data_IF_470911905597
#
_entry.id   IF_470911905597
#
_cell.length_a   1.000
_cell.length_b   1.000
_cell.length_c   1.000
_cell.angle_alpha   90.00
_cell.angle_beta   90.00
_cell.angle_gamma   90.00
#
_symmetry.space_group_name_H-M   'P 1'
#
loop_
_entity.id
_entity.type
_entity.pdbx_description
1 polymer ?
#
# COMPACT_ATOMS: atom_id res chain seq x y z
N UNK A 1 -0.15 15.17 -10.67
CA UNK A 1 1.06 14.76 -9.81
C UNK A 1 0.95 13.22 -10.00
N UNK A 2 0.44 12.63 -10.30
CA UNK A 2 0.34 10.72 -10.99
C UNK A 2 1.24 10.77 -12.03
N UNK A 3 1.69 11.45 -12.96
CA UNK A 3 2.31 11.00 -13.97
C UNK A 3 3.90 11.05 -13.59
N UNK A 4 3.75 12.33 -12.45
CA UNK A 4 5.50 12.85 -12.15
C UNK A 4 5.63 11.92 -11.28
N UNK A 5 4.51 11.24 -10.17
CA UNK A 5 5.03 9.83 -9.35
C UNK A 5 5.61 8.69 -10.16
N UNK A 6 4.70 8.53 -11.86
CA UNK A 6 4.99 7.54 -12.57
C UNK A 6 6.74 7.34 -13.06
N UNK A 7 7.00 8.31 -13.01
CA UNK A 7 7.98 9.20 -14.01
C UNK A 7 9.31 8.92 -12.92
N UNK A 8 9.04 8.90 -11.65
CA UNK A 8 10.25 9.32 -10.67
C UNK A 8 10.48 7.72 -10.53
N UNK A 9 9.26 6.92 -10.18
CA UNK A 9 9.56 5.35 -10.07
C UNK A 9 9.98 4.49 -10.95
N UNK A 10 9.34 5.23 -12.38
CA UNK A 10 10.18 4.80 -13.44
C UNK A 10 11.80 5.00 -13.68
N UNK A 11 12.56 6.20 -13.09
CA UNK A 11 13.69 6.27 -12.91
C UNK A 11 14.35 5.76 -11.58
N UNK A 12 13.69 5.71 -10.89
CA UNK A 12 14.03 4.52 -9.71
C UNK A 12 14.26 3.11 -9.89
N UNK A 13 13.32 2.56 -10.10
CA UNK A 13 13.41 0.99 -10.52
C UNK A 13 14.47 1.05 -11.92
N UNK A 14 14.72 1.95 -12.71
CA UNK A 14 15.60 1.54 -14.00
C UNK A 14 16.84 1.97 -13.32
N UNK A 15 17.18 2.61 -12.73
CA UNK A 15 18.43 2.80 -11.74
C UNK A 15 18.53 1.65 -11.09
N UNK A 16 18.16 0.95 -10.38
CA UNK A 16 18.46 0.37 -8.99
C UNK A 16 18.17 -1.14 -9.64
N UNK A 17 17.12 -1.28 -10.65
CA UNK A 17 17.24 -3.07 -11.67
C UNK A 17 18.12 -2.93 -12.62
N UNK A 18 19.01 -1.84 -13.41
CA UNK A 18 19.43 -2.03 -14.63
C UNK A 18 18.45 -2.62 -15.95
N UNK A 19 17.37 -2.50 -15.54
CA UNK A 19 16.54 -2.86 -16.37
C UNK A 19 16.00 -1.46 -17.63
N UNK A 20 16.07 -1.66 -18.65
CA UNK A 20 15.70 -0.67 -19.69
C UNK A 20 14.68 -0.75 -20.46
N UNK A 21 14.22 -1.98 -20.17
CA UNK A 21 12.77 -2.32 -20.87
C UNK A 21 12.20 -3.18 -19.89
N UNK A 22 10.34 -3.11 -19.82
CA UNK A 22 9.57 -3.75 -19.27
C UNK A 22 8.24 -4.04 -19.97
N UNK A 23 8.18 -5.66 -20.03
CA UNK A 23 7.11 -5.81 -20.66
C UNK A 23 5.71 -5.31 -20.13
N UNK A 24 4.61 -5.00 -21.19
CA UNK A 24 3.23 -4.46 -20.17
C UNK A 24 2.54 -5.11 -19.50
N UNK A 25 2.75 -6.37 -19.61
CA UNK A 25 2.36 -7.35 -18.31
C UNK A 25 2.77 -7.33 -17.18
N UNK A 26 4.05 -7.45 -17.18
CA UNK A 26 5.02 -6.68 -16.09
C UNK A 26 4.69 -5.40 -15.41
N UNK A 27 4.73 -4.46 -16.46
CA UNK A 27 4.38 -2.71 -15.80
C UNK A 27 2.92 -3.13 -15.25
N UNK A 28 2.14 -3.44 -16.15
CA UNK A 28 0.39 -2.65 -15.53
C UNK A 28 0.09 -2.99 -14.04
N UNK A 29 0.57 -4.16 -13.27
CA UNK A 29 -0.05 -4.65 -12.01
C UNK A 29 0.91 -3.77 -10.97
N UNK A 30 2.30 -3.01 -11.14
CA UNK A 30 3.04 -2.17 -10.66
C UNK A 30 2.02 -0.93 -10.97
N UNK A 31 1.83 -0.24 -11.64
CA UNK A 31 1.21 0.75 -12.20
C UNK A 31 -0.21 0.94 -11.21
N UNK A 32 -0.29 -0.17 -11.40
CA UNK A 32 -1.82 -0.26 -11.10
C UNK A 32 -2.06 0.02 -9.22
N UNK A 33 -0.31 -0.70 -8.64
CA UNK A 33 -0.29 -0.63 -7.21
C UNK A 33 0.27 0.97 -7.36
N UNK A 34 0.65 1.59 -7.84
CA UNK A 34 1.21 3.46 -7.56
C UNK A 34 -0.39 3.99 -7.80
N UNK A 35 -0.92 3.95 -8.62
CA UNK A 35 -2.50 4.86 -8.59
C UNK A 35 -2.98 4.38 -7.72
N UNK A 36 -3.43 3.15 -6.96
CA UNK A 36 -3.89 3.01 -5.92
C UNK A 36 -3.19 3.80 -4.20
N UNK A 37 -2.05 3.84 -4.59
CA UNK A 37 -1.10 4.00 -3.69
C UNK A 37 -1.15 5.63 -3.60
N UNK A 38 -1.36 6.16 -4.64
CA UNK A 38 -1.53 7.90 -5.20
C UNK A 38 -2.70 8.40 -4.56
N UNK A 39 -3.94 7.35 -5.33
CA UNK A 39 -5.50 7.35 -4.40
C UNK A 39 -5.46 7.81 -3.14
N UNK A 40 -5.02 6.52 -2.55
CA UNK A 40 -4.92 6.89 -0.93
C UNK A 40 -3.90 8.20 -0.23
N UNK A 41 -3.03 8.66 -1.14
CA UNK A 41 -2.60 9.92 -0.26
C UNK A 41 -3.16 11.14 -0.89
N UNK A 42 -3.74 11.25 -2.11
CA UNK A 42 -5.07 11.93 -2.60
C UNK A 42 -6.27 12.41 -1.67
N UNK A 43 -6.95 10.82 -0.81
CA UNK A 43 -7.82 10.82 -0.20
C UNK A 43 -7.53 11.12 1.44
N UNK A 44 -6.02 11.19 1.96
CA UNK A 44 -6.18 11.19 2.97
C UNK A 44 -6.32 12.52 3.27
N UNK A 45 -6.42 13.81 2.80
CA UNK A 45 -6.56 15.17 3.10
C UNK A 45 -7.85 15.65 2.29
N UNK A 46 -8.48 16.40 2.69
CA UNK A 46 -9.62 17.17 2.77
C UNK A 46 -9.31 18.18 0.92
N UNK A 47 -10.07 17.48 0.06
CA UNK A 47 -9.86 18.89 -1.23
C UNK A 47 -9.53 20.36 -1.12
N UNK A 48 -10.84 21.06 -0.45
CA UNK A 48 -11.25 21.93 -0.06
C UNK A 48 -11.18 22.31 1.54
N UNK A 49 -10.18 23.16 1.77
CA UNK A 49 -10.62 24.04 3.57
C UNK A 49 -11.24 25.23 3.50
N UNK A 50 -12.64 24.87 3.85
CA UNK A 50 -12.91 26.52 4.08
C UNK A 50 -12.93 27.14 5.01
N UNK A 51 -13.15 28.48 5.20
CA UNK A 51 -12.26 29.80 5.69
C UNK A 51 -12.33 29.57 7.34
N UNK A 52 -13.55 28.77 8.09
CA UNK A 52 -13.55 28.28 9.55
C UNK A 52 -12.36 27.32 9.96
N UNK A 53 -12.07 26.47 9.11
CA UNK A 53 -11.03 25.31 9.04
C UNK A 53 -12.00 23.55 9.05
N UNK A 54 -11.08 22.69 9.13
CA UNK A 54 -12.06 21.48 9.18
C UNK A 54 -11.62 20.24 10.27
N UNK A 55 -12.43 19.79 10.70
CA UNK A 55 -12.16 18.62 11.97
C UNK A 55 -11.74 17.79 11.20
N UNK A 56 -10.34 17.24 11.45
CA UNK A 56 -9.59 16.50 10.72
C UNK A 56 -10.65 14.58 11.45
N UNK A 57 -10.83 14.62 12.44
CA UNK A 57 -10.69 13.41 13.42
C UNK A 57 -12.26 13.48 12.33
N UNK A 58 -13.61 14.40 12.11
CA UNK A 58 -15.01 13.81 11.64
C UNK A 58 -14.45 13.38 10.14
N UNK A 59 -13.82 14.27 9.18
CA UNK A 59 -13.30 13.97 7.78
C UNK A 59 -12.89 12.47 8.01
N UNK A 60 -12.47 12.19 8.31
CA UNK A 60 -11.49 10.74 8.80
C UNK A 60 -12.34 9.86 9.11
N UNK A 61 -13.21 10.18 10.07
CA UNK A 61 -14.50 8.99 10.49
C UNK A 61 -15.40 8.94 9.15
N UNK A 62 -15.18 9.93 8.46
CA UNK A 62 -16.45 10.20 7.26
C UNK A 62 -15.46 9.39 6.25
N UNK A 63 -14.23 9.55 5.45
CA UNK A 63 -13.73 8.94 4.83
C UNK A 63 -13.62 8.07 5.07
N UNK A 64 -13.17 6.86 6.33
CA UNK A 64 -12.54 5.70 6.81
C UNK A 64 -13.02 4.85 5.66
N UNK A 65 -14.04 4.29 5.18
CA UNK A 65 -14.13 3.16 4.21
C UNK A 65 -13.57 3.16 3.35
N UNK A 66 -13.48 4.36 2.81
CA UNK A 66 -12.87 4.63 1.81
C UNK A 66 -11.14 5.11 1.56
N UNK A 67 -10.84 5.18 2.48
CA UNK A 67 -9.14 5.30 2.66
C UNK A 67 -8.89 3.77 3.11
N UNK A 68 -9.66 2.68 4.14
CA UNK A 68 -9.13 1.88 4.15
C UNK A 68 -9.54 0.64 3.14
N UNK A 69 -10.25 1.18 2.63
CA UNK A 69 -10.65 0.25 1.14
C UNK A 69 -9.52 0.11 0.13
N UNK A 70 -9.14 1.36 -0.30
CA UNK A 70 -7.97 1.93 -1.19
C UNK A 70 -6.80 1.00 -0.79
N UNK A 71 -6.48 0.97 0.66
CA UNK A 71 -5.27 0.42 1.79
C UNK A 71 -5.99 -1.46 1.25
N UNK A 72 -6.75 -1.72 1.31
CA UNK A 72 -7.06 -2.78 0.96
C UNK A 72 -6.96 -3.19 0.10
N UNK A 73 -7.23 -2.76 -0.78
CA UNK A 73 -7.16 -3.11 -2.46
C UNK A 73 -5.76 -2.90 -2.87
N UNK A 74 -4.77 -1.92 -2.26
CA UNK A 74 -3.31 -1.82 -2.71
C UNK A 74 -2.51 -3.37 -2.11
N UNK A 75 -2.80 -3.54 -0.72
CA UNK A 75 -2.30 -4.83 0.00
C UNK A 75 -2.98 -6.24 -0.40
N UNK A 76 -4.21 -6.27 -1.18
CA UNK A 76 -4.69 -7.44 -1.86
C UNK A 76 -3.91 -7.76 -3.08
N UNK A 77 -4.04 -6.50 -4.08
CA UNK A 77 -3.35 -6.52 -5.76
C UNK A 77 -1.85 -6.75 -5.06
N UNK A 78 -1.49 -6.31 -4.23
CA UNK A 78 0.35 -6.83 -4.06
C UNK A 78 0.45 -8.34 -3.30
N UNK A 79 -0.61 -8.96 -2.91
CA UNK A 79 -0.57 -9.86 -2.68
C UNK A 79 -0.81 -10.87 -3.46
N UNK A 80 -1.90 -10.72 -4.10
CA UNK A 80 -2.23 -11.65 -5.55
C UNK A 80 -1.08 -11.60 -6.53
N UNK A 81 -0.74 -9.90 -7.06
CA UNK A 81 0.62 -9.71 -7.83
C UNK A 81 2.01 -11.27 -7.45
N UNK A 82 2.64 -10.71 -5.92
CA UNK A 82 3.53 -11.37 -5.38
C UNK A 82 3.03 -13.01 -5.96
N UNK A 83 1.89 -13.76 -6.13
CA UNK A 83 1.20 -15.03 -5.34
C UNK A 83 1.63 -15.48 -7.38
N UNK A 84 1.33 -14.54 -8.22
CA UNK A 84 1.12 -15.01 -9.90
C UNK A 84 2.41 -14.82 -10.31
N UNK A 85 3.66 -14.00 -9.80
CA UNK A 85 5.15 -14.08 -10.18
C UNK A 85 5.61 -15.16 -9.47
N UNK A 86 5.26 -15.98 -8.21
CA UNK A 86 5.99 -17.09 -7.51
C UNK A 86 5.15 -18.08 -7.18
N UNK A 87 4.33 -18.05 -8.54
CA UNK A 87 3.43 -19.47 -8.14
C UNK A 87 4.01 -21.12 -8.61
N UNK A 88 5.11 -20.69 -9.09
CA UNK A 88 6.15 -21.80 -9.01
C UNK A 88 6.66 -22.59 -7.69
N UNK A 89 6.65 -21.80 -6.75
CA UNK A 89 7.08 -22.07 -5.38
C UNK A 89 6.21 -22.91 -4.29
N UNK A 90 4.99 -23.15 -4.84
CA UNK A 90 3.97 -23.51 -4.36
C UNK A 90 3.15 -23.05 -3.31
N UNK A 91 1.92 -23.33 -2.62
CA UNK A 91 1.13 -22.98 -2.05
C UNK A 91 1.87 -22.45 -0.53
N UNK A 92 2.77 -23.39 0.09
CA UNK A 92 2.90 -23.43 1.42
C UNK A 92 4.55 -22.46 1.40
N UNK A 93 4.96 -22.15 0.18
CA UNK A 93 6.07 -21.25 0.54
C UNK A 93 5.54 -19.61 0.08
N UNK A 94 5.08 -19.60 -1.12
CA UNK A 94 3.80 -18.44 -0.82
C UNK A 94 3.43 -18.15 0.48
N UNK A 95 2.61 -18.50 0.86
CA UNK A 95 1.89 -17.99 2.73
C UNK A 95 2.90 -18.10 3.37
N UNK A 96 4.04 -18.87 3.42
CA UNK A 96 4.80 -18.40 4.18
C UNK A 96 5.85 -16.71 4.10
N UNK A 97 5.63 -16.81 3.06
CA UNK A 97 6.44 -15.34 2.54
C UNK A 97 5.64 -14.29 2.37
N UNK A 98 4.38 -14.71 2.08
CA UNK A 98 3.60 -13.64 2.06
C UNK A 98 2.57 -13.32 3.35
N UNK A 99 3.20 -13.62 4.96
CA UNK A 99 2.96 -13.65 6.06
C UNK A 99 2.58 -12.56 6.26
N UNK A 100 3.49 -11.28 6.10
CA UNK A 100 3.33 -10.31 6.95
C UNK A 100 2.53 -9.64 6.41
N UNK A 101 2.30 -9.38 4.71
CA UNK A 101 1.49 -8.80 3.95
C UNK A 101 0.23 -9.37 4.14
N UNK A 102 -0.14 -10.46 4.00
CA UNK A 102 -1.94 -11.06 4.49
C UNK A 102 -2.11 -10.80 6.22
N UNK A 103 -1.17 -10.38 6.97
CA UNK A 103 -1.62 -9.75 8.46
C UNK A 103 -2.01 -8.48 7.96
N UNK A 104 -1.31 -7.68 7.23
CA UNK A 104 -1.82 -6.28 6.87
C UNK A 104 -2.79 -6.40 6.14
N UNK A 105 -3.42 -7.08 5.51
CA UNK A 105 -4.50 -6.96 4.49
C UNK A 105 -5.30 -7.36 5.86
N UNK A 106 -5.61 -8.37 6.38
CA UNK A 106 -6.64 -8.72 7.39
C UNK A 106 -6.58 -7.12 8.41
N UNK A 107 -5.71 -6.92 8.69
CA UNK A 107 -5.73 -5.38 9.34
C UNK A 107 -6.34 -4.50 8.97
N UNK A 108 -6.37 -3.84 7.44
CA UNK A 108 -6.71 -3.25 7.08
C UNK A 108 -8.49 -3.52 6.52
N UNK A 109 -8.81 -4.88 6.10
CA UNK A 109 -10.09 -4.89 6.14
C UNK A 109 -11.06 -4.92 7.23
N UNK A 110 -10.38 -5.74 8.73
CA UNK A 110 -10.73 -5.00 9.92
C UNK A 110 -11.33 -3.89 10.19
N UNK A 111 -10.37 -3.09 9.81
CA UNK A 111 -10.25 -1.29 10.31
C UNK A 111 -11.12 -0.68 9.12
N UNK A 112 -11.56 -1.40 7.96
CA UNK A 112 -12.08 -0.93 7.02
C UNK A 112 -13.65 -1.00 7.53
N UNK A 113 -14.21 -2.55 8.24
CA UNK A 113 -15.54 -2.81 8.19
C UNK A 113 -15.25 -1.95 9.80
N UNK A 114 -14.25 -1.49 10.77
CA UNK A 114 -14.73 -0.90 11.99
C UNK A 114 -14.66 0.22 12.19
N UNK A 115 -15.41 1.26 12.59
CA UNK A 115 -15.54 2.35 13.17
C UNK A 115 -14.56 2.75 14.24
N UNK A 116 -14.19 1.89 15.32
CA UNK A 116 -13.48 2.31 16.25
C UNK A 116 -12.04 2.78 16.09
N UNK A 117 -11.57 3.82 16.68
CA UNK A 117 -10.06 4.48 16.69
C UNK A 117 -9.07 3.94 16.53
N UNK A 118 -9.38 2.91 17.97
CA UNK A 118 -8.59 2.19 18.17
C UNK A 118 -7.98 1.49 17.56
N UNK A 119 -8.33 0.24 16.93
CA UNK A 119 -8.52 -0.61 16.08
C UNK A 119 -7.90 0.27 14.52
N UNK A 120 -7.80 1.18 14.50
CA UNK A 120 -7.43 2.25 13.40
C UNK A 120 -6.00 2.26 13.69
N UNK A 121 -5.86 3.07 14.98
CA UNK A 121 -4.19 3.30 15.42
C UNK A 121 -3.82 1.84 15.77
N UNK A 122 -4.06 0.73 16.13
CA UNK A 122 -3.48 -0.46 16.29
C UNK A 122 -3.28 -0.85 15.02
N UNK A 123 -3.75 -1.05 13.58
CA UNK A 123 -3.97 -1.22 12.33
C UNK A 123 -2.60 -0.49 11.42
N UNK A 124 -2.69 0.87 11.86
CA UNK A 124 -1.79 1.81 11.54
C UNK A 124 -0.22 1.38 11.85
N UNK A 125 -0.04 1.13 13.22
CA UNK A 125 1.18 0.81 14.46
C UNK A 125 1.82 -0.18 13.49
N UNK A 126 1.02 -1.07 13.74
CA UNK A 126 1.62 -2.91 13.46
C UNK A 126 2.23 -2.64 11.69
N UNK A 127 1.09 -1.66 10.82
CA UNK A 127 1.29 -1.84 9.41
C UNK A 127 2.89 -1.03 9.11
N UNK A 128 2.68 0.24 10.18
CA UNK A 128 4.36 1.21 9.82
C UNK A 128 5.20 0.15 10.67
N UNK A 129 5.16 -0.80 12.02
CA UNK A 129 6.23 -1.20 12.78
C UNK A 129 7.13 -2.33 11.64
N UNK A 130 6.05 -2.87 10.76
CA UNK A 130 6.48 -4.19 9.33
C UNK A 130 7.14 -3.23 9.02
N UNK A 131 6.63 -2.28 7.85
CA UNK A 131 7.37 -1.86 7.26
C UNK A 131 8.60 -1.14 7.66
N UNK A 132 8.61 -0.67 8.77
CA UNK A 132 10.02 -0.09 9.30
C UNK A 132 11.13 -1.30 9.27
N UNK A 133 11.04 -2.45 10.02
CA UNK A 133 11.57 -3.85 9.85
C UNK A 133 11.93 -4.29 8.87
N UNK A 134 11.08 -4.24 8.05
CA UNK A 134 11.37 -4.78 6.49
C UNK A 134 12.35 -4.02 5.61
N UNK A 135 12.10 -2.41 6.21
CA UNK A 135 12.91 -1.32 5.28
C UNK A 135 14.52 -1.36 5.99
N UNK A 136 14.31 -1.39 7.24
CA UNK A 136 15.83 -1.68 7.70
C UNK A 136 16.74 -2.63 7.66
N UNK A 137 16.01 -3.82 7.96
CA UNK A 137 16.57 -5.12 8.13
C UNK A 137 17.56 -5.32 6.27
N UNK A 138 16.68 -5.04 5.52
CA UNK A 138 17.69 -4.31 4.30
C UNK A 138 18.81 -3.83 4.14
N UNK A 139 18.54 -2.43 5.07
CA UNK A 139 19.56 -1.78 4.83
C UNK A 139 21.16 -2.18 6.16
N UNK A 140 20.71 -3.14 6.95
CA UNK A 140 21.74 -3.50 7.63
C UNK A 140 22.20 -5.14 7.23
N UNK A 141 21.87 -5.36 5.93
CA UNK A 141 21.84 -7.00 5.22
C UNK A 141 22.86 -6.54 4.32
N UNK A 142 23.60 -5.53 3.90
CA UNK A 142 24.29 -5.31 2.85
C UNK A 142 25.46 -5.25 3.58
#
# INVERSE_FOLDING_TARGET
MLLVTLVIWWWSFSWFSNVTSESIASFLPRFLILVLSFLMMAAALPDEIPEGGIDLKQFYLWSRVHLWSLMTATLGGYILFYWVDHWSLGIPRLMAASGPAMINFAMAVIATLTPRMWIHALAIGWISAVMLYNNLSWSIGQ
#
